data_IF_893736296094
#
_entry.id   IF_893736296094
#
_cell.length_a   1.000
_cell.length_b   1.000
_cell.length_c   1.000
_cell.angle_alpha   90.00
_cell.angle_beta   90.00
_cell.angle_gamma   90.00
#
_symmetry.space_group_name_H-M   'P 1'
#
loop_
_entity.id
_entity.type
_entity.pdbx_description
1 polymer ?
#
# COMPACT_ATOMS: atom_id res chain seq x y z
N UNK A 1 3.94 28.03 14.13
CA UNK A 1 2.47 27.43 12.84
C UNK A 1 2.18 28.16 11.89
N UNK A 2 2.49 27.48 10.92
CA UNK A 2 1.99 28.14 9.39
C UNK A 2 0.35 27.86 8.77
N UNK A 3 -0.48 28.67 9.41
CA UNK A 3 -1.66 27.87 8.90
C UNK A 3 -2.28 27.23 7.16
N UNK A 4 -1.59 27.99 6.88
CA UNK A 4 -1.88 27.37 5.27
C UNK A 4 -1.03 25.40 5.46
N UNK A 5 -0.40 24.72 6.36
CA UNK A 5 -0.17 23.89 6.26
C UNK A 5 -0.92 23.12 7.58
N UNK A 6 -2.14 22.38 6.99
CA UNK A 6 -2.99 21.48 7.26
C UNK A 6 -2.73 19.74 7.36
N UNK A 7 -1.62 19.60 6.64
CA UNK A 7 -1.59 17.89 6.70
C UNK A 7 -0.15 17.63 6.37
N UNK A 8 0.36 16.72 6.77
CA UNK A 8 1.19 15.87 6.03
C UNK A 8 1.26 14.34 5.27
N UNK A 9 2.13 14.40 4.11
CA UNK A 9 1.85 12.74 4.22
C UNK A 9 3.27 12.09 4.55
N UNK A 10 3.50 11.04 5.26
CA UNK A 10 4.66 10.72 5.65
C UNK A 10 5.05 9.59 4.98
N UNK A 11 5.75 9.67 4.14
CA UNK A 11 6.38 8.58 3.12
C UNK A 11 7.21 7.83 3.26
N UNK A 12 8.36 8.10 4.61
CA UNK A 12 9.56 7.65 5.17
C UNK A 12 8.87 6.74 5.53
N UNK A 13 8.34 5.83 5.75
CA UNK A 13 8.11 4.67 6.38
C UNK A 13 8.99 4.84 8.02
N UNK A 14 8.86 5.72 9.25
CA UNK A 14 9.51 5.76 10.00
C UNK A 14 8.19 6.41 11.23
N UNK A 15 7.35 5.51 11.47
CA UNK A 15 6.29 5.90 12.19
C UNK A 15 6.74 6.61 13.57
N UNK A 16 8.06 6.58 14.34
CA UNK A 16 8.07 7.21 15.30
C UNK A 16 8.52 8.67 15.22
N UNK A 17 8.77 9.43 13.93
CA UNK A 17 8.85 10.45 13.19
C UNK A 17 7.08 11.45 13.27
N UNK A 18 6.65 10.35 12.77
CA UNK A 18 5.04 10.61 12.66
C UNK A 18 3.89 10.86 14.37
N UNK A 19 4.72 9.86 15.24
CA UNK A 19 4.18 10.24 16.41
C UNK A 19 5.16 11.67 16.80
N UNK A 20 6.12 11.81 17.15
CA UNK A 20 6.63 13.11 17.22
C UNK A 20 6.20 14.41 16.71
N UNK A 21 5.78 14.00 15.28
CA UNK A 21 5.03 15.35 14.92
C UNK A 21 3.66 15.80 15.01
N UNK A 22 3.06 14.62 15.45
CA UNK A 22 1.54 14.76 16.22
C UNK A 22 1.98 15.05 17.55
N UNK A 23 3.29 14.99 18.45
CA UNK A 23 3.20 15.49 19.88
C UNK A 23 3.61 17.61 19.79
N UNK A 24 4.15 17.80 18.55
CA UNK A 24 4.77 19.03 18.04
C UNK A 24 3.54 19.57 17.42
N UNK A 25 2.38 18.97 16.95
CA UNK A 25 1.08 19.41 15.99
C UNK A 25 0.49 18.84 16.26
N UNK A 26 -0.26 18.87 17.13
CA UNK A 26 -1.77 17.67 16.79
C UNK A 26 -2.70 17.89 16.43
N UNK A 27 -2.83 19.39 15.87
CA UNK A 27 -4.23 19.52 14.92
C UNK A 27 -3.93 19.36 13.61
N UNK A 28 -2.32 19.33 12.97
CA UNK A 28 -1.93 18.37 11.75
C UNK A 28 -2.25 17.21 11.32
N UNK A 29 -3.48 17.16 10.47
CA UNK A 29 -3.52 15.55 10.18
C UNK A 29 -2.13 15.47 9.20
N UNK A 30 -1.95 13.95 9.88
CA UNK A 30 -0.64 12.72 9.39
C UNK A 30 -1.99 11.73 8.46
N UNK A 31 -1.02 11.41 6.92
CA UNK A 31 -1.17 10.38 6.43
C UNK A 31 0.15 9.47 6.36
N UNK A 32 -0.12 8.16 6.42
CA UNK A 32 1.20 7.63 6.96
C UNK A 32 0.81 6.66 5.78
N UNK A 33 2.19 6.05 5.36
CA UNK A 33 1.93 5.28 3.89
C UNK A 33 2.42 3.61 4.39
N UNK A 34 3.22 3.63 6.21
CA UNK A 34 3.26 1.93 6.80
C UNK A 34 1.92 2.11 7.58
N UNK A 35 1.53 0.74 6.95
CA UNK A 35 0.19 0.18 7.65
C UNK A 35 0.25 -0.80 8.98
N UNK A 36 1.43 -0.47 9.33
CA UNK A 36 1.42 -0.82 10.97
C UNK A 36 0.71 0.09 12.16
N UNK A 37 0.96 1.42 11.36
CA UNK A 37 0.86 2.54 12.44
C UNK A 37 -1.07 2.28 12.50
N UNK A 38 -1.78 1.52 11.70
CA UNK A 38 -3.29 1.69 11.61
C UNK A 38 -3.26 0.22 12.88
N UNK A 39 -2.70 -0.98 12.83
CA UNK A 39 -2.63 -2.05 13.69
C UNK A 39 -2.13 -1.28 15.21
N UNK A 40 -1.30 -0.39 15.67
CA UNK A 40 -1.17 0.19 16.50
C UNK A 40 -2.13 1.09 17.38
N UNK A 41 -3.19 1.39 16.31
CA UNK A 41 -4.29 1.57 17.14
C UNK A 41 -4.05 3.45 16.84
N UNK A 42 -3.52 3.90 16.42
CA UNK A 42 -2.84 5.02 16.04
C UNK A 42 -4.17 6.22 15.23
N UNK A 43 -4.82 5.40 14.52
CA UNK A 43 -6.20 6.13 14.18
C UNK A 43 -7.39 6.61 15.85
N UNK A 44 -7.56 5.23 16.14
CA UNK A 44 -8.44 5.31 17.43
C UNK A 44 -7.67 6.52 18.43
N UNK A 45 -6.18 6.28 18.30
CA UNK A 45 -5.80 7.63 19.20
C UNK A 45 -5.54 9.11 18.58
N UNK A 46 -6.13 9.46 17.46
CA UNK A 46 -6.21 10.25 16.53
C UNK A 46 -4.88 11.00 16.17
N UNK A 47 -3.71 10.05 16.02
CA UNK A 47 -2.54 10.36 15.76
C UNK A 47 -2.18 10.35 14.09
N UNK A 48 -3.11 9.43 13.35
CA UNK A 48 -3.17 9.39 12.10
C UNK A 48 -4.38 9.92 11.08
N UNK A 49 -5.07 10.51 9.52
CA UNK A 49 -6.37 10.14 9.66
C UNK A 49 -6.43 8.86 8.81
N UNK A 50 -7.94 8.90 8.58
CA UNK A 50 -8.82 7.61 8.62
C UNK A 50 -8.01 7.15 7.25
N UNK A 51 -7.18 7.28 6.30
CA UNK A 51 -6.57 7.05 5.39
C UNK A 51 -4.82 6.81 5.33
N UNK A 52 -4.93 5.77 4.37
CA UNK A 52 -3.68 5.50 3.92
C UNK A 52 -3.44 6.37 2.51
N UNK A 53 -2.21 7.02 2.10
CA UNK A 53 -1.84 7.80 1.12
C UNK A 53 -1.38 7.33 0.36
N UNK A 54 -1.39 7.19 -1.50
CA UNK A 54 -0.31 6.32 -1.74
C UNK A 54 -0.17 4.89 -2.07
N UNK A 55 -1.34 4.17 -1.95
CA UNK A 55 -1.26 2.62 -1.84
C UNK A 55 -1.46 2.30 -2.97
N UNK A 56 -1.00 1.01 -3.48
CA UNK A 56 -1.51 0.49 -4.28
C UNK A 56 -3.05 -0.47 -4.03
N UNK A 57 -4.01 0.00 -3.23
CA UNK A 57 -4.85 -0.50 -2.78
C UNK A 57 -5.93 -1.08 -3.76
N UNK A 58 -6.35 -0.70 -5.05
CA UNK A 58 -6.75 -1.00 -6.24
C UNK A 58 -6.05 -2.29 -7.06
N UNK A 59 -4.85 -2.67 -6.35
CA UNK A 59 -4.11 -3.66 -6.99
C UNK A 59 -4.16 -5.10 -5.98
N UNK A 60 -5.08 -4.39 -4.67
CA UNK A 60 -5.44 -5.66 -3.89
C UNK A 60 -6.81 -6.47 -3.90
N UNK A 61 -7.28 -5.78 -4.53
CA UNK A 61 -8.89 -6.60 -4.46
C UNK A 61 -9.44 -6.44 -5.75
N UNK A 62 -10.76 -7.25 -5.96
CA UNK A 62 -11.70 -6.95 -7.48
C UNK A 62 -12.87 -7.07 -6.53
N UNK A 63 -13.90 -6.36 -7.63
CA UNK A 63 -15.64 -6.55 -7.02
C UNK A 63 -15.90 -7.28 -6.52
N UNK A 64 -15.32 -8.59 -6.92
CA UNK A 64 -16.16 -9.85 -6.32
C UNK A 64 -15.28 -10.30 -5.53
N UNK A 65 -13.95 -9.92 -4.82
CA UNK A 65 -13.24 -9.91 -3.83
C UNK A 65 -13.09 -8.62 -3.17
N UNK A 66 -13.73 -7.88 -2.15
CA UNK A 66 -13.40 -6.54 -1.90
C UNK A 66 -12.07 -7.05 -0.65
N UNK A 67 -11.68 -7.70 -0.15
CA UNK A 67 -10.73 -7.68 0.75
C UNK A 67 -9.90 -7.20 1.32
N UNK A 68 -9.43 -6.07 0.91
CA UNK A 68 -9.05 -4.81 0.83
C UNK A 68 -10.01 -3.92 1.84
N UNK A 69 -11.05 -3.79 0.79
CA UNK A 69 -12.12 -2.68 1.30
C UNK A 69 -12.60 -3.13 2.87
N UNK A 70 -13.19 -4.92 3.12
CA UNK A 70 -13.56 -4.99 4.17
C UNK A 70 -12.74 -4.70 5.18
N UNK A 71 -11.29 -5.12 4.97
CA UNK A 71 -10.08 -4.78 6.14
C UNK A 71 -10.35 -3.37 6.51
N UNK A 72 -9.94 -2.29 6.01
CA UNK A 72 -10.41 -1.14 6.19
C UNK A 72 -11.66 -0.67 6.61
N UNK A 73 -13.07 -1.52 6.40
CA UNK A 73 -13.93 -1.32 7.39
C UNK A 73 -13.71 -2.06 9.04
N UNK A 74 -13.04 -3.02 9.37
CA UNK A 74 -12.42 -3.06 10.48
C UNK A 74 -11.70 -1.97 11.12
N UNK A 75 -10.59 -1.62 10.23
CA UNK A 75 -9.81 -0.86 10.90
C UNK A 75 -10.61 0.96 11.22
N UNK A 76 -11.93 1.63 10.50
CA UNK A 76 -12.58 2.33 10.91
C UNK A 76 -13.51 2.15 12.01
N UNK A 77 -13.83 0.98 11.91
CA UNK A 77 -14.87 0.89 13.29
C UNK A 77 -14.20 0.46 14.63
N UNK A 78 -13.10 0.60 14.87
CA UNK A 78 -12.09 0.07 16.05
C UNK A 78 -12.30 -1.31 16.35
N UNK A 79 -12.31 -2.36 15.18
CA UNK A 79 -12.06 -3.67 15.33
C UNK A 79 -10.89 -4.07 15.18
N UNK A 80 -9.84 -3.51 15.71
CA UNK A 80 -8.44 -4.00 15.24
C UNK A 80 -8.27 -5.55 15.46
N UNK A 81 -8.32 -6.66 16.52
CA UNK A 81 -8.26 -7.78 16.43
C UNK A 81 -8.61 -8.12 15.58
N UNK A 82 -10.25 -7.86 15.35
CA UNK A 82 -10.85 -8.71 13.88
C UNK A 82 -9.73 -8.39 12.52
N UNK A 83 -9.86 -7.03 12.39
CA UNK A 83 -8.77 -6.87 11.57
C UNK A 83 -7.31 -7.28 11.37
N UNK A 84 -6.99 -7.68 12.53
CA UNK A 84 -5.59 -8.62 12.28
C UNK A 84 -5.70 -10.01 11.82
N UNK A 85 -6.75 -10.50 12.25
CA UNK A 85 -6.83 -12.20 11.90
C UNK A 85 -8.12 -12.12 10.86
N UNK A 86 -8.55 -10.64 9.88
CA UNK A 86 -9.25 -11.08 8.91
C UNK A 86 -7.78 -11.26 7.49
N UNK A 87 -6.83 -10.09 8.08
CA UNK A 87 -5.76 -9.87 7.63
C UNK A 87 -5.06 -11.08 7.32
N UNK A 88 -4.74 -11.89 8.10
CA UNK A 88 -3.87 -12.94 8.50
C UNK A 88 -4.99 -14.28 7.42
N UNK A 89 -6.12 -14.49 8.02
CA UNK A 89 -7.07 -15.62 7.65
C UNK A 89 -7.33 -15.21 5.96
N UNK A 90 -7.31 -14.17 5.70
CA UNK A 90 -7.65 -13.34 4.18
C UNK A 90 -6.63 -13.54 3.47
N UNK A 91 -5.19 -13.93 3.97
CA UNK A 91 -4.19 -14.25 2.91
C UNK A 91 -3.46 -12.83 2.89
N UNK A 92 -4.31 -11.50 3.18
CA UNK A 92 -4.07 -10.07 2.76
C UNK A 92 -2.19 -9.76 3.64
N UNK A 93 -2.21 -10.41 4.27
CA UNK A 93 -0.82 -10.13 4.98
C UNK A 93 0.05 -10.50 3.92
N UNK A 94 -0.27 -11.83 3.80
CA UNK A 94 1.39 -12.85 2.49
C UNK A 94 1.29 -11.92 1.33
N UNK A 95 -0.12 -11.35 0.84
CA UNK A 95 -0.25 -11.40 -0.37
C UNK A 95 0.59 -9.85 -0.43
N UNK A 96 0.74 -9.08 0.66
CA UNK A 96 1.68 -7.77 0.98
C UNK A 96 2.67 -7.94 0.86
N UNK A 97 3.39 -8.90 1.56
CA UNK A 97 4.60 -9.27 1.58
C UNK A 97 5.58 -9.83 -0.20
N UNK A 98 4.59 -10.57 -0.39
CA UNK A 98 4.51 -10.90 -1.90
C UNK A 98 5.27 -10.00 -2.70
N UNK A 99 4.30 -8.99 -2.50
CA UNK A 99 4.46 -7.89 -4.19
C UNK A 99 5.12 -6.24 -3.80
N UNK A 100 5.06 -6.38 -2.59
CA UNK A 100 5.89 -4.92 -1.98
C UNK A 100 7.14 -4.50 -2.55
N UNK A 101 7.98 -5.49 -2.60
CA UNK A 101 9.48 -5.11 -2.93
C UNK A 101 9.17 -5.15 -4.34
N UNK A 102 8.60 -5.36 -5.01
CA UNK A 102 8.01 -5.11 -6.99
C UNK A 102 7.68 -4.06 -6.66
N UNK A 103 6.75 -3.38 -5.74
CA UNK A 103 6.04 -1.95 -6.19
C UNK A 103 7.13 -0.92 -5.69
N UNK A 104 7.69 -1.13 -4.70
CA UNK A 104 8.69 -0.33 -3.93
C UNK A 104 10.08 -0.11 -3.93
N UNK A 105 11.01 -0.91 -4.53
CA UNK A 105 12.64 -1.44 -4.88
C UNK A 105 13.02 -1.37 -6.21
N UNK A 106 12.43 -0.04 -6.81
CA UNK A 106 13.76 -0.42 -7.92
C UNK A 106 15.16 -0.19 -7.95
N UNK A 107 15.73 -1.48 -8.50
CA UNK A 107 17.06 -1.70 -8.55
C UNK A 107 18.08 -0.64 -9.30
N UNK A 108 17.52 0.20 -10.05
CA UNK A 108 18.21 1.82 -10.18
C UNK A 108 18.85 2.88 -8.99
N UNK A 109 17.85 2.58 -7.97
CA UNK A 109 17.96 3.57 -6.79
C UNK A 109 17.35 2.18 -5.98
N UNK A 110 18.58 1.73 -5.28
CA UNK A 110 18.45 0.26 -4.62
C UNK A 110 18.04 1.29 -2.78
N UNK A 111 18.62 1.97 -2.32
CA UNK A 111 18.50 2.45 -1.14
C UNK A 111 17.17 3.77 -0.80
N UNK A 112 16.46 3.91 -2.27
CA UNK A 112 15.74 4.70 -1.91
C UNK A 112 14.46 3.91 -1.94
N UNK A 113 13.04 4.34 -1.52
CA UNK A 113 11.77 3.71 -1.81
C UNK A 113 11.73 4.64 -3.13
N UNK A 114 11.14 3.89 -4.27
CA UNK A 114 10.86 3.98 -5.59
C UNK A 114 10.05 3.13 -6.30
N UNK A 115 8.75 3.75 -6.32
CA UNK A 115 7.44 3.22 -7.28
C UNK A 115 7.91 3.02 -7.96
N UNK A 116 7.70 1.84 -8.68
CA UNK A 116 7.87 1.18 -10.16
C UNK A 116 7.02 0.98 -10.72
N UNK A 117 6.66 1.74 -11.77
CA UNK A 117 5.83 2.47 -12.60
C UNK A 117 5.34 1.11 -13.17
N UNK A 118 6.51 0.13 -14.07
CA UNK A 118 6.26 -1.12 -15.31
C UNK A 118 5.41 -2.12 -13.67
N UNK A 119 5.70 -2.19 -12.80
CA UNK A 119 5.25 -3.30 -12.01
C UNK A 119 3.85 -3.09 -11.46
N UNK A 120 3.41 -1.50 -10.99
CA UNK A 120 1.68 -1.28 -11.55
C UNK A 120 1.19 -1.60 -12.49
N UNK A 121 1.82 -1.09 -13.78
CA UNK A 121 1.11 -1.93 -14.66
C UNK A 121 1.11 -3.07 -15.04
N UNK A 122 2.26 -3.69 -15.09
CA UNK A 122 1.76 -5.14 -14.81
C UNK A 122 0.53 -5.71 -14.25
N UNK A 123 0.32 -5.94 -12.96
CA UNK A 123 -0.35 -5.64 -11.73
C UNK A 123 -1.59 -5.63 -12.32
N UNK A 124 -1.97 -4.27 -13.19
CA UNK A 124 -3.40 -3.66 -13.23
C UNK A 124 -3.25 -4.47 -14.77
N UNK A 125 -2.91 -4.91 -15.15
CA UNK A 125 -2.83 -5.32 -16.13
C UNK A 125 -3.50 -7.50 -16.24
N UNK A 126 -3.25 -7.82 -14.97
CA UNK A 126 -3.35 -9.04 -14.77
C UNK A 126 -5.27 -8.90 -14.27
N UNK A 127 -5.24 -7.77 -13.46
CA UNK A 127 -6.58 -7.60 -12.95
C UNK A 127 -7.53 -7.12 -13.86
N UNK A 128 -7.16 -6.98 -15.11
CA UNK A 128 -8.09 -6.71 -16.37
C UNK A 128 -8.15 -4.83 -16.86
N UNK A 129 -7.51 -4.42 -15.70
CA UNK A 129 -7.53 -2.59 -15.91
C UNK A 129 -6.79 -2.30 -17.10
N UNK A 130 -7.26 -1.20 -17.43
CA UNK A 130 -6.70 -0.14 -18.78
C UNK A 130 -5.10 0.23 -18.19
N UNK A 131 -4.24 0.09 -18.95
CA UNK A 131 -2.58 0.79 -19.01
C UNK A 131 -2.30 1.22 -19.67
N UNK A 132 -2.67 1.67 -21.11
CA UNK A 132 -2.97 2.26 -22.30
C UNK A 132 -1.76 1.44 -23.69
N UNK A 133 -1.29 1.73 -24.64
CA UNK A 133 -0.74 1.35 -25.01
C UNK A 133 1.02 1.08 -25.26
N UNK A 134 1.55 2.18 -23.77
CA UNK A 134 2.83 1.84 -23.40
C UNK A 134 2.91 0.68 -22.28
N UNK A 135 3.05 -0.17 -21.83
CA UNK A 135 2.99 -0.77 -21.09
C UNK A 135 4.30 -1.25 -20.17
N UNK A 136 5.06 -0.22 -20.21
CA UNK A 136 6.11 0.13 -19.43
C UNK A 136 6.34 1.03 -18.31
N UNK A 137 7.23 1.59 -17.46
CA UNK A 137 7.27 3.00 -17.43
C UNK A 137 8.08 3.60 -18.22
N UNK A 138 8.44 4.80 -18.27
CA UNK A 138 9.16 6.01 -19.36
C UNK A 138 10.76 5.81 -18.39
N UNK A 139 11.12 6.17 -19.06
CA UNK A 139 12.90 5.99 -18.59
C UNK A 139 12.78 7.20 -17.52
N UNK A 140 13.66 7.29 -16.64
CA UNK A 140 14.89 6.37 -16.13
C UNK A 140 14.26 5.18 -15.44
N UNK A 141 13.25 4.57 -15.57
CA UNK A 141 13.14 3.12 -14.69
C UNK A 141 13.64 2.18 -15.81
N UNK A 142 13.73 1.44 -15.36
CA UNK A 142 14.53 0.11 -16.26
C UNK A 142 13.07 -0.95 -16.63
N UNK A 143 13.13 -1.47 -17.72
CA UNK A 143 11.83 -2.41 -17.67
C UNK A 143 11.40 -3.62 -16.82
N UNK A 144 10.42 -4.15 -16.06
CA UNK A 144 10.30 -4.77 -15.62
C UNK A 144 10.59 -6.51 -15.62
N UNK A 145 11.68 -6.76 -14.74
CA UNK A 145 12.10 -8.43 -15.60
C UNK A 145 11.15 -9.02 -15.35
N UNK A 146 11.18 -10.79 -16.41
CA UNK A 146 10.71 -11.80 -16.56
C UNK A 146 10.20 -12.55 -15.56
N UNK A 147 10.93 -12.84 -14.72
CA UNK A 147 10.90 -13.26 -12.99
C UNK A 147 10.12 -11.92 -12.33
N UNK A 148 9.90 -10.82 -12.35
CA UNK A 148 8.75 -10.04 -11.38
C UNK A 148 8.21 -10.28 -11.86
N UNK A 149 7.36 -10.37 -13.36
CA UNK A 149 6.13 -10.69 -13.70
C UNK A 149 6.14 -11.82 -13.57
N UNK A 150 6.76 -13.27 -13.31
CA UNK A 150 6.35 -14.42 -12.92
C UNK A 150 6.04 -14.47 -11.15
N UNK A 151 6.99 -13.82 -10.53
CA UNK A 151 6.64 -13.78 -9.11
C UNK A 151 5.26 -12.69 -8.64
N UNK A 152 5.04 -11.89 -9.49
CA UNK A 152 3.79 -10.82 -9.19
C UNK A 152 2.24 -12.01 -9.76
N UNK A 153 2.46 -12.75 -11.17
CA UNK A 153 0.97 -13.39 -11.13
C UNK A 153 1.24 -14.36 -10.56
N UNK A 154 2.10 -14.82 -9.47
CA UNK A 154 2.15 -15.94 -8.83
C UNK A 154 1.39 -15.78 -7.64
N UNK A 155 2.06 -14.42 -7.25
CA UNK A 155 1.18 -13.82 -5.78
C UNK A 155 -0.06 -13.53 -6.37
N UNK A 156 -0.82 -12.96 -7.33
CA UNK A 156 -1.75 -13.10 -7.61
C UNK A 156 -2.78 -14.02 -7.73
N UNK A 157 -1.97 -15.02 -7.66
CA UNK A 157 -2.88 -17.02 -8.47
C UNK A 157 -2.92 -17.07 -7.11
N UNK A 158 -1.95 -17.27 -6.46
CA UNK A 158 -2.17 -17.57 -4.74
C UNK A 158 -3.46 -17.09 -4.22
N UNK A 159 -3.46 -15.39 -4.31
CA UNK A 159 -4.04 -14.92 -3.68
C UNK A 159 -5.71 -15.20 -4.23
N UNK A 160 -5.87 -15.49 -5.33
CA UNK A 160 -7.05 -16.26 -5.82
C UNK A 160 -7.56 -14.81 -5.90
N UNK A 161 -6.57 -13.79 -6.76
CA UNK A 161 -7.21 -12.27 -7.40
C UNK A 161 -7.47 -12.76 -8.98
N UNK A 162 -6.77 -14.24 -9.61
CA UNK A 162 -6.34 -13.94 -11.13
C UNK A 162 -6.55 -15.64 -11.16
N UNK A 163 -7.22 -16.13 -12.19
CA UNK A 163 -7.02 -17.98 -12.04
C UNK A 163 -5.77 -18.27 -12.54
N UNK A 164 -5.40 -19.48 -12.43
CA UNK A 164 -4.26 -20.66 -12.75
C UNK A 164 -3.50 -20.40 -14.12
#
# INVERSE_FOLDING_TARGET
>A
EIPAVCATKEGAFRPASSRLLHELAPDLVIWECDTTVYRAGWLRAGIVGPAQLGTAGYLYETPQQPILSEYWELVWNDKLMEAMDYAEKSGLDQFGVDIRSWFTCYPGRPDYFTHWGGAFKYAASLLGLPIGDYPHSRPPQAELPDEGRAQIRTAYQRFGLIAE
#
